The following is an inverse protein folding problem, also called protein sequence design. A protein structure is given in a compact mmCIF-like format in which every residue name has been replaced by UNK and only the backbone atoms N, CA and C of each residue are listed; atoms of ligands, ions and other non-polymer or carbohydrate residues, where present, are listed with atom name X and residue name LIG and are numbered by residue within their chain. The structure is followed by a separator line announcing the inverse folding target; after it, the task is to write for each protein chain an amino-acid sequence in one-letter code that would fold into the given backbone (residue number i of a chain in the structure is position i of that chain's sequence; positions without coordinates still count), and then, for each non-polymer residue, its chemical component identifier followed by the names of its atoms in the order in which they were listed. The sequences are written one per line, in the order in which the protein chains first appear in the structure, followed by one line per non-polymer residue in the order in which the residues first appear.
data_IF_146306308065
#
_entry.id   IF_146306308065
#
_cell.length_a   1.000
_cell.length_b   1.000
_cell.length_c   1.000
_cell.angle_alpha   90.00
_cell.angle_beta   90.00
_cell.angle_gamma   90.00
#
_symmetry.space_group_name_H-M   'P 1'
#
loop_
_entity.id
_entity.type
_entity.pdbx_description
1 polymer ?
#
# COMPACT_ATOMS: atom_id res chain seq x y z
N UNK A 1 1.70 -17.82 5.62
CA UNK A 1 1.99 -16.40 6.46
C UNK A 1 1.17 -15.46 6.87
N UNK A 2 0.88 -15.21 8.28
CA UNK A 2 0.16 -14.65 9.27
C UNK A 2 -0.15 -12.97 8.66
N UNK A 3 -1.60 -12.79 8.67
CA UNK A 3 -1.62 -11.35 7.53
C UNK A 3 -0.91 -10.17 8.30
N UNK A 4 -1.00 -9.98 10.06
CA UNK A 4 -0.46 -8.89 11.12
C UNK A 4 0.88 -8.86 10.31
N UNK A 5 1.71 -10.33 10.32
CA UNK A 5 3.39 -10.39 10.26
C UNK A 5 3.79 -9.83 8.59
N UNK A 6 2.29 -10.06 7.77
CA UNK A 6 2.45 -9.30 6.21
C UNK A 6 2.94 -7.77 6.52
N UNK A 7 1.75 -7.19 7.25
CA UNK A 7 2.14 -6.06 7.62
C UNK A 7 3.27 -5.12 8.14
N UNK A 8 3.52 -6.34 9.33
CA UNK A 8 4.94 -5.72 9.71
C UNK A 8 6.01 -5.40 8.42
N UNK A 9 6.02 -6.87 8.28
CA UNK A 9 7.23 -7.08 7.07
C UNK A 9 7.20 -5.64 5.88
N UNK A 10 5.92 -5.14 5.12
CA UNK A 10 5.39 -4.19 4.30
C UNK A 10 6.35 -2.56 5.35
N UNK A 11 6.11 -2.80 6.35
CA UNK A 11 5.90 -1.35 7.02
C UNK A 11 7.72 -1.18 7.42
N UNK A 12 8.30 -2.58 7.37
CA UNK A 12 9.31 -2.41 7.79
C UNK A 12 10.43 -1.93 6.57
N UNK A 13 10.05 -2.56 5.06
CA UNK A 13 10.66 -2.15 4.22
C UNK A 13 10.34 -0.87 3.72
N UNK A 14 9.16 -0.56 4.10
CA UNK A 14 9.15 0.90 3.24
C UNK A 14 9.67 1.87 4.56
N UNK A 15 9.89 1.57 6.02
CA UNK A 15 10.48 2.43 6.97
C UNK A 15 12.42 2.23 6.46
N UNK A 16 13.08 0.94 6.42
CA UNK A 16 14.23 1.07 5.58
C UNK A 16 14.71 1.47 4.53
N UNK A 17 13.76 1.34 3.34
CA UNK A 17 13.58 2.47 2.01
C UNK A 17 13.40 4.45 2.24
N UNK A 18 13.36 4.22 3.53
CA UNK A 18 13.10 6.16 3.32
C UNK A 18 11.91 6.14 2.65
N UNK A 19 10.57 5.48 2.92
CA UNK A 19 9.36 5.53 2.44
C UNK A 19 9.25 6.83 3.57
N UNK A 20 7.83 8.07 3.46
CA UNK A 20 7.65 8.88 4.50
C UNK A 20 6.06 8.80 4.57
N UNK A 21 5.87 9.48 5.70
CA UNK A 21 4.16 9.51 6.02
C UNK A 21 3.19 7.74 6.02
N UNK A 22 4.15 7.15 6.85
CA UNK A 22 3.68 5.32 6.57
C UNK A 22 2.44 5.49 7.14
N UNK A 23 1.30 4.76 7.06
CA UNK A 23 0.12 5.43 7.63
C UNK A 23 -0.34 3.23 7.34
N UNK A 24 -0.81 2.72 8.18
CA UNK A 24 -1.44 1.32 8.54
C UNK A 24 -2.78 1.38 8.23
N UNK A 25 -3.80 0.96 7.52
CA UNK A 25 -5.11 1.21 8.20
C UNK A 25 -5.50 -0.37 8.43
N UNK A 26 -6.29 -0.52 9.90
CA UNK A 26 -7.34 -1.76 9.79
C UNK A 26 -8.59 -1.98 8.79
N UNK A 27 -8.59 -2.68 8.39
CA UNK A 27 -10.00 -2.92 7.44
C UNK A 27 -10.71 -4.15 7.44
N UNK A 28 -10.41 -4.62 8.10
CA UNK A 28 -11.42 -6.09 8.96
C UNK A 28 -12.44 -4.87 9.69
N UNK A 29 -13.82 -5.45 8.95
CA UNK A 29 -14.84 -4.78 9.86
C UNK A 29 -15.82 -3.76 8.95
N UNK A 30 -14.66 -2.89 7.91
CA UNK A 30 -15.00 -2.44 7.11
C UNK A 30 -15.28 -2.15 5.26
N UNK A 31 -14.20 -3.26 5.26
CA UNK A 31 -14.38 -3.98 3.55
C UNK A 31 -14.12 -5.68 3.56
N UNK A 32 -14.29 -6.01 2.40
CA UNK A 32 -13.56 -7.88 2.45
C UNK A 32 -12.99 -7.62 1.24
N UNK A 33 -12.05 -6.12 0.88
CA UNK A 33 -11.41 -6.20 -0.53
C UNK A 33 -9.83 -6.85 0.27
N UNK A 34 -9.62 -6.63 1.50
CA UNK A 34 -8.73 -6.46 2.35
C UNK A 34 -8.73 -6.57 3.37
N UNK A 35 -7.59 -6.92 4.39
CA UNK A 35 -7.76 -6.73 5.58
C UNK A 35 -7.17 -5.78 6.42
N UNK A 36 -5.73 -5.68 5.76
CA UNK A 36 -5.11 -3.92 5.94
C UNK A 36 -4.88 -2.85 4.45
N UNK A 37 -4.74 -1.85 4.63
CA UNK A 37 -4.06 -1.33 3.89
C UNK A 37 -2.64 -0.30 3.92
N UNK A 38 -1.78 -0.04 3.15
CA UNK A 38 -0.43 0.56 4.10
C UNK A 38 -0.59 1.83 2.61
N UNK A 39 -0.26 2.68 3.50
CA UNK A 39 -0.27 4.30 2.83
C UNK A 39 1.03 4.79 2.65
N UNK A 40 1.83 4.91 1.88
CA UNK A 40 3.63 5.92 2.20
C UNK A 40 3.44 6.42 0.75
N UNK A 41 4.38 7.23 1.03
CA UNK A 41 4.78 8.32 0.03
C UNK A 41 6.07 7.97 -0.35
N UNK A 42 6.38 8.25 -1.54
CA UNK A 42 7.74 8.17 -1.91
C UNK A 42 8.55 9.75 -2.43
N UNK A 43 9.57 9.92 -2.51
CA UNK A 43 9.78 11.84 -2.75
C UNK A 43 10.49 12.25 -3.86
N UNK A 44 10.50 11.34 -4.75
CA UNK A 44 10.17 11.23 -6.23
C UNK A 44 10.41 9.75 -7.08
N UNK A 45 9.62 10.45 -8.55
CA UNK A 45 8.89 9.37 -9.05
C UNK A 45 10.07 8.19 -9.08
N UNK A 46 11.40 7.89 -9.20
CA UNK A 46 12.73 7.37 -9.07
C UNK A 46 12.39 6.59 -7.73
N UNK A 47 12.14 7.05 -6.19
CA UNK A 47 12.04 6.48 -5.34
C UNK A 47 10.36 5.57 -5.29
N UNK A 48 10.03 6.04 -5.96
CA UNK A 48 8.28 5.42 -5.80
C UNK A 48 8.34 3.97 -6.52
N UNK A 49 9.19 4.09 -7.93
CA UNK A 49 9.51 2.90 -8.12
C UNK A 49 10.40 2.17 -7.67
N UNK A 50 11.57 2.31 -6.98
CA UNK A 50 12.82 1.75 -6.36
C UNK A 50 11.48 0.79 -5.04
N UNK A 51 10.81 1.53 -4.43
CA UNK A 51 10.02 1.24 -3.22
C UNK A 51 8.95 -0.07 -4.03
N UNK A 52 8.70 0.29 -4.76
CA UNK A 52 7.62 -0.64 -5.59
C UNK A 52 8.29 -1.67 -5.91
N UNK A 53 9.05 -1.86 -6.30
CA UNK A 53 10.36 -3.10 -6.77
C UNK A 53 10.93 -3.78 -5.43
N UNK A 54 11.35 -3.00 -4.91
CA UNK A 54 12.00 -3.67 -3.48
C UNK A 54 10.63 -4.68 -2.37
N UNK A 55 9.50 -3.70 -2.37
CA UNK A 55 8.24 -4.56 -2.01
C UNK A 55 8.31 -6.00 -2.42
N UNK A 56 7.76 -5.83 -3.73
CA UNK A 56 7.58 -6.63 -4.39
C UNK A 56 8.56 -8.09 -4.39
N UNK A 57 10.42 -7.66 -4.56
CA UNK A 57 11.22 -8.77 -4.35
C UNK A 57 10.62 -9.28 -3.01
N UNK A 58 10.94 -7.98 -1.82
CA UNK A 58 11.27 -9.12 -0.37
C UNK A 58 9.90 -9.60 0.07
N UNK A 59 8.33 -9.35 -0.43
CA UNK A 59 7.14 -10.12 -0.37
C UNK A 59 7.66 -11.77 -0.79
N UNK A 60 8.42 -11.50 -2.28
CA UNK A 60 8.42 -13.11 -2.51
C UNK A 60 9.26 -13.96 -2.10
N UNK A 61 10.75 -13.07 -1.64
CA UNK A 61 11.47 -14.11 -0.68
C UNK A 61 10.72 -14.40 0.47
N UNK A 62 10.03 -13.75 0.97
CA UNK A 62 9.35 -14.49 2.38
C UNK A 62 8.09 -15.19 1.81
N UNK A 63 7.89 -15.86 0.91
CA UNK A 63 6.95 -16.39 0.31
C UNK A 63 5.44 -16.19 -0.42
N UNK A 64 5.18 -14.95 -0.57
CA UNK A 64 4.34 -14.48 -0.90
C UNK A 64 4.66 -13.80 -2.27
N UNK A 65 3.76 -14.63 -2.98
CA UNK A 65 4.55 -14.75 -4.12
C UNK A 65 3.00 -14.43 -6.06
N UNK A 66 1.61 -14.72 -5.37
CA UNK A 66 0.74 -14.06 -5.88
C UNK A 66 1.17 -12.20 -5.52
N UNK A 67 1.95 -11.32 -5.68
CA UNK A 67 1.31 -9.99 -5.64
C UNK A 67 1.27 -9.25 -7.37
N UNK A 68 0.36 -8.74 -7.46
CA UNK A 68 0.19 -7.62 -8.42
C UNK A 68 0.81 -6.51 -8.31
N UNK A 69 1.08 -5.65 -9.17
CA UNK A 69 1.55 -4.43 -9.37
C UNK A 69 0.60 -4.02 -10.44
N UNK A 70 0.13 -2.44 -9.97
CA UNK A 70 -0.63 -1.74 -10.77
C UNK A 70 0.04 -0.32 -10.50
N UNK A 71 -0.44 0.26 -11.97
CA UNK A 71 1.00 1.63 -11.68
C UNK A 71 2.04 1.47 -12.44
N UNK A 72 2.31 0.82 -13.20
CA UNK A 72 3.52 0.56 -13.28
C UNK A 72 3.98 1.54 -14.55
N UNK A 73 3.21 2.26 -15.03
CA UNK A 73 3.76 3.41 -16.10
C UNK A 73 3.59 4.42 -15.53
N UNK A 74 3.17 4.89 -14.19
CA UNK A 74 2.66 5.87 -13.44
C UNK A 74 3.77 6.42 -13.01
N UNK A 75 4.18 7.89 -13.26
CA UNK A 75 5.81 8.24 -12.06
C UNK A 75 5.05 8.60 -10.46
N UNK A 76 3.37 8.70 -10.28
CA UNK A 76 3.52 9.45 -9.24
C UNK A 76 2.61 8.07 -8.06
N UNK A 77 2.56 7.20 -8.79
CA UNK A 77 1.53 6.22 -8.08
C UNK A 77 1.81 5.17 -8.84
N UNK A 78 2.07 3.90 -7.37
CA UNK A 78 1.92 2.46 -7.57
C UNK A 78 1.02 1.60 -6.62
N UNK A 79 0.40 0.63 -6.98
CA UNK A 79 -0.08 0.16 -6.26
C UNK A 79 -0.11 -1.48 -6.20
N UNK A 80 0.77 -2.12 -4.80
CA UNK A 80 0.63 -3.59 -4.51
C UNK A 80 0.04 -4.07 -3.94
N UNK A 81 -1.10 -5.20 -4.52
CA UNK A 81 -1.74 -6.06 -4.40
C UNK A 81 -1.13 -7.64 -3.70
N UNK A 82 -0.85 -7.71 -2.27
CA UNK A 82 -0.64 -9.14 -1.66
C UNK A 82 -1.29 -9.68 -1.43
N UNK A 83 -2.92 -9.09 -1.90
CA UNK A 83 -4.27 -9.95 -1.45
C UNK A 83 -4.91 -9.53 -0.25
N UNK A 84 -4.49 -9.51 0.76
CA UNK A 84 -4.77 -9.52 2.45
C UNK A 84 -4.33 -8.20 2.80
N UNK A 85 -3.39 -7.65 2.21
CA UNK A 85 -2.85 -6.12 1.96
C UNK A 85 -2.48 -5.21 0.99
N UNK A 86 -3.14 -4.40 0.94
CA UNK A 86 -2.99 -3.60 -0.22
C UNK A 86 -2.05 -2.50 0.31
N UNK A 87 -1.12 -2.40 -0.76
CA UNK A 87 -0.21 -1.02 -0.13
C UNK A 87 -0.09 -0.07 -1.58
N UNK A 88 -0.14 1.12 -1.16
CA UNK A 88 -0.20 2.39 -1.60
C UNK A 88 1.17 3.01 -1.71
N UNK A 89 1.49 3.31 -2.41
CA UNK A 89 2.96 4.16 -2.71
C UNK A 89 2.83 5.29 -3.35
N UNK A 90 2.45 6.66 -2.94
CA UNK A 90 2.31 8.19 -3.93
C UNK A 90 2.87 9.09 -3.97
N UNK A 91 3.24 9.56 -4.85
CA UNK A 91 4.01 10.80 -4.67
C UNK A 91 3.16 11.95 -3.71
N UNK A 92 3.51 12.74 -2.81
CA UNK A 92 2.72 12.86 -2.00
C UNK A 92 1.70 14.48 -2.31
N UNK A 93 2.08 14.97 -3.35
CA UNK A 93 0.75 15.80 -4.12
C UNK A 93 -0.47 14.67 -4.66
N UNK A 94 -0.45 13.46 -5.31
CA UNK A 94 -1.21 12.82 -4.98
C UNK A 94 -1.81 11.78 -4.47
N UNK A 95 -1.52 11.35 -3.14
CA UNK A 95 -1.61 11.38 -1.78
C UNK A 95 -2.66 11.90 -1.38
N UNK A 96 -2.41 13.37 -1.47
CA UNK A 96 -3.29 14.60 -0.67
C UNK A 96 -4.30 14.92 -1.37
N UNK A 97 -4.17 14.66 -2.98
CA UNK A 97 -5.01 14.40 -3.58
C UNK A 97 -6.50 13.23 -3.54
N UNK A 98 -5.97 12.12 -3.64
CA UNK A 98 -7.04 10.93 -3.35
C UNK A 98 -7.26 10.76 -2.18
N UNK A 99 -6.51 11.06 -0.94
CA UNK A 99 -7.03 11.43 0.32
C UNK A 99 -7.93 9.99 1.04
N UNK A 100 -7.21 8.72 0.94
CA UNK A 100 -7.50 8.04 1.17
C UNK A 100 -7.33 7.07 2.46
N UNK A 101 -6.55 7.92 3.25
CA UNK A 101 -6.70 7.66 4.29
C UNK A 101 -7.68 8.26 5.44
N UNK A 102 -7.97 9.43 4.79
CA UNK A 102 -9.37 9.46 5.34
C UNK A 102 -11.07 8.89 5.64
N UNK A 103 -11.00 8.51 3.83
CA UNK A 103 -11.78 7.99 3.78
C UNK A 103 -11.76 6.20 4.18
N UNK A 104 -10.64 5.62 4.17
CA UNK A 104 -10.79 4.56 5.02
C UNK A 104 -10.62 4.31 6.39
N UNK A 105 -10.35 5.60 7.08
CA UNK A 105 -10.71 5.45 8.81
C UNK A 105 -11.75 5.59 9.09
N UNK A 106 -13.10 5.80 8.24
CA UNK A 106 -14.22 6.32 8.55
C UNK A 106 -15.50 4.83 8.27
N UNK A 107 -16.14 4.93 8.65
CA UNK A 107 -17.58 3.93 8.08
C UNK A 107 -17.94 4.10 6.63
N UNK A 108 -17.73 2.86 5.86
CA UNK A 108 -17.68 2.98 5.07
C UNK A 108 -19.18 2.68 3.97
N UNK A 109 -19.63 3.89 3.50
CA UNK A 109 -21.11 3.52 2.44
C UNK A 109 -20.89 2.54 1.34
N UNK A 110 -21.64 1.60 1.00
CA UNK A 110 -21.53 1.26 -0.16
C UNK A 110 -20.81 1.52 -1.17
N UNK A 111 -21.89 2.90 -1.85
CA UNK A 111 -20.99 3.50 -3.03
C UNK A 111 -19.89 3.95 -3.20
N UNK A 112 -19.04 3.95 -1.40
CA UNK A 112 -17.32 4.29 -1.97
C UNK A 112 -16.63 3.54 -2.33
N UNK A 113 -17.26 2.37 -2.17
CA UNK A 113 -16.16 0.99 -2.39
C UNK A 113 -16.13 0.84 -3.87
N UNK A 114 -16.58 1.47 -4.64
CA UNK A 114 -16.13 1.10 -5.93
C UNK A 114 -14.96 2.08 -6.37
N UNK A 115 -14.20 2.53 -5.50
CA UNK A 115 -13.16 3.54 -5.82
C UNK A 115 -11.82 2.99 -6.50
#
# INVERSE_FOLDING_TARGET
MDIPKIKKIVEKILNQNKAINIVSINLKGKTTIADYMVIASGTSSRHIQSLSEILLKELQNNGINKCKIEGRTSNDWKLIDAIDVIIHIFHPEKRKFYDLEKMWSEPIAKDRLSI
#
